data_IF_663990612737
#
_entry.id   IF_663990612737
#
_cell.length_a   1.000
_cell.length_b   1.000
_cell.length_c   1.000
_cell.angle_alpha   90.00
_cell.angle_beta   90.00
_cell.angle_gamma   90.00
#
_symmetry.space_group_name_H-M   'P 1'
#
loop_
_entity.id
_entity.type
_entity.pdbx_description
1 polymer ?
#
# COMPACT_ATOMS: atom_id res chain seq x y z
N UNK A 1 -24.27 30.68 -3.97
CA UNK A 1 -22.78 31.21 -3.85
C UNK A 1 -22.07 30.83 -5.25
N UNK A 2 -20.86 31.74 -5.68
CA UNK A 2 -20.44 31.72 -6.94
C UNK A 2 -19.25 30.66 -6.81
N UNK A 3 -19.16 29.61 -6.04
CA UNK A 3 -18.57 28.13 -6.27
C UNK A 3 -19.06 27.09 -6.71
N UNK A 4 -18.42 26.25 -7.45
CA UNK A 4 -18.72 24.67 -8.13
C UNK A 4 -17.32 23.69 -7.44
N UNK A 5 -17.66 22.56 -6.61
CA UNK A 5 -16.39 21.44 -6.48
C UNK A 5 -16.04 21.14 -7.46
N UNK A 6 -15.11 21.10 -7.07
CA UNK A 6 -14.01 20.60 -8.54
C UNK A 6 -14.90 18.59 -9.20
N UNK A 7 -14.33 19.00 -10.57
CA UNK A 7 -15.48 17.56 -10.73
C UNK A 7 -14.04 16.52 -10.18
N UNK A 8 -13.04 16.38 -10.02
CA UNK A 8 -12.39 15.33 -9.28
C UNK A 8 -12.70 14.59 -7.99
N UNK A 9 -13.28 16.04 -6.83
CA UNK A 9 -13.97 16.28 -5.33
C UNK A 9 -15.73 15.18 -5.67
N UNK A 10 -16.27 15.71 -6.80
CA UNK A 10 -17.68 15.11 -6.68
C UNK A 10 -17.85 13.92 -7.06
N UNK A 11 -18.20 12.68 -7.06
CA UNK A 11 -18.91 11.41 -7.05
C UNK A 11 -17.26 10.62 -6.77
N UNK A 12 -16.31 10.47 -5.89
CA UNK A 12 -15.96 10.09 -5.07
C UNK A 12 -16.20 9.37 -4.10
N UNK A 13 -16.32 7.93 -4.61
CA UNK A 13 -16.59 7.06 -3.58
C UNK A 13 -16.13 6.00 -3.29
N UNK A 14 -15.46 6.36 -1.57
CA UNK A 14 -14.37 5.91 -1.27
C UNK A 14 -15.09 4.45 -0.14
N UNK A 15 -15.01 3.32 -1.09
CA UNK A 15 -15.96 2.12 -0.94
C UNK A 15 -15.64 1.68 0.32
N UNK A 16 -14.77 1.32 1.17
CA UNK A 16 -14.67 0.92 2.10
C UNK A 16 -15.29 1.79 3.12
N UNK A 17 -15.43 2.83 3.08
CA UNK A 17 -16.24 3.84 3.67
C UNK A 17 -17.29 3.86 3.57
N UNK A 18 -18.17 3.55 2.84
CA UNK A 18 -19.46 3.06 2.31
C UNK A 18 -19.70 2.04 2.69
N UNK A 19 -19.31 0.86 2.84
CA UNK A 19 -19.42 -0.64 3.51
C UNK A 19 -19.31 0.04 5.07
N UNK A 20 -18.35 0.47 5.73
CA UNK A 20 -18.25 0.80 6.86
C UNK A 20 -19.76 1.74 7.35
N UNK A 21 -20.47 2.67 6.80
CA UNK A 21 -21.27 3.54 7.03
C UNK A 21 -22.70 2.45 6.59
N UNK A 22 -23.09 1.31 5.95
CA UNK A 22 -23.51 0.56 5.94
C UNK A 22 -23.66 -0.53 6.86
N UNK A 23 -22.58 -0.82 7.17
CA UNK A 23 -22.31 -1.79 8.37
C UNK A 23 -22.83 -0.85 10.02
N UNK A 24 -22.36 0.28 10.18
CA UNK A 24 -22.56 0.92 11.44
C UNK A 24 -24.29 1.05 11.20
N UNK A 25 -25.24 1.14 10.51
CA UNK A 25 -26.43 1.49 10.40
C UNK A 25 -26.88 0.24 10.18
N UNK A 26 -26.45 -1.22 10.32
CA UNK A 26 -26.70 -2.45 10.42
C UNK A 26 -26.59 -2.98 12.38
N UNK A 27 -25.72 -2.15 12.20
CA UNK A 27 -25.03 -2.45 14.25
C UNK A 27 -26.27 -1.96 14.77
N UNK A 28 -26.23 -0.64 14.42
CA UNK A 28 -27.60 0.35 14.87
C UNK A 28 -28.94 -0.59 15.48
N UNK A 29 -29.22 -0.80 14.09
CA UNK A 29 -30.50 -2.17 14.43
C UNK A 29 -30.11 -3.12 14.67
N UNK A 30 -28.64 -3.66 15.78
CA UNK A 30 -29.06 -4.52 16.64
C UNK A 30 -28.12 -5.50 15.97
N UNK A 31 -27.60 -5.50 14.32
CA UNK A 31 -27.08 -6.61 14.32
C UNK A 31 -25.58 -6.79 14.24
N UNK A 32 -25.21 -8.00 14.53
CA UNK A 32 -23.70 -8.30 15.04
C UNK A 32 -22.88 -8.17 13.55
N UNK A 33 -22.03 -7.01 13.99
CA UNK A 33 -21.06 -7.20 12.76
C UNK A 33 -19.69 -7.07 13.05
N UNK A 34 -18.84 -8.23 12.13
CA UNK A 34 -17.78 -8.42 12.30
C UNK A 34 -16.55 -7.45 11.40
N UNK A 35 -15.61 -6.97 12.47
CA UNK A 35 -14.59 -6.34 11.21
C UNK A 35 -13.78 -6.88 10.96
N UNK A 36 -13.76 -7.44 9.71
CA UNK A 36 -12.45 -8.03 8.95
C UNK A 36 -11.69 -7.50 7.85
N UNK A 37 -12.39 -6.12 7.49
CA UNK A 37 -11.71 -5.57 6.53
C UNK A 37 -10.97 -4.28 6.40
N UNK A 38 -10.57 -3.96 7.76
CA UNK A 38 -9.71 -3.23 8.55
C UNK A 38 -8.08 -3.77 8.77
N UNK A 39 -7.44 -3.31 7.84
CA UNK A 39 -5.64 -3.26 8.11
C UNK A 39 -4.90 -2.44 8.85
N UNK A 40 -5.49 -2.35 10.15
CA UNK A 40 -4.73 -1.96 11.36
C UNK A 40 -4.52 -2.94 12.39
N UNK A 41 -3.11 -2.83 12.77
CA UNK A 41 -2.48 -4.36 13.59
C UNK A 41 -3.07 -3.84 15.16
N UNK A 42 -2.98 -2.68 15.14
CA UNK A 42 -3.67 -2.41 16.96
C UNK A 42 -4.94 -2.48 16.87
N UNK A 43 -6.09 -2.27 15.85
CA UNK A 43 -7.19 -2.43 16.28
C UNK A 43 -7.38 -3.72 16.38
N UNK A 44 -6.96 -4.66 15.81
CA UNK A 44 -6.74 -6.18 15.99
C UNK A 44 -6.03 -6.99 16.75
N UNK A 45 -5.35 -6.28 17.30
CA UNK A 45 -5.48 -6.60 19.23
C UNK A 45 -3.55 -6.48 19.08
N UNK A 46 -2.83 -6.46 18.15
CA UNK A 46 -0.96 -6.21 17.84
C UNK A 46 -0.94 -4.95 19.29
N UNK A 47 0.18 -5.39 19.80
CA UNK A 47 0.67 -4.17 20.46
C UNK A 47 2.09 -3.87 20.36
N UNK A 48 2.32 -2.51 20.04
CA UNK A 48 3.75 -1.54 20.03
C UNK A 48 4.62 -2.82 21.12
N UNK A 49 5.20 -3.66 20.80
CA UNK A 49 6.29 -3.87 21.62
C UNK A 49 7.33 -2.66 22.34
N UNK A 50 7.19 -3.40 23.80
CA UNK A 50 8.13 -2.25 24.98
C UNK A 50 9.31 -1.60 24.34
N UNK A 51 10.27 -2.44 23.42
CA UNK A 51 11.54 -2.51 23.24
C UNK A 51 11.07 -0.71 22.50
N UNK A 52 10.31 -0.82 21.24
CA UNK A 52 10.50 -0.06 20.41
C UNK A 52 9.13 1.32 21.50
N UNK A 53 8.69 1.04 22.37
CA UNK A 53 8.22 2.03 23.33
C UNK A 53 9.61 2.81 23.78
N UNK A 54 10.38 1.87 24.33
CA UNK A 54 11.48 3.08 24.75
C UNK A 54 12.96 3.47 23.93
N UNK A 55 12.48 3.31 23.07
CA UNK A 55 13.37 4.02 22.03
C UNK A 55 12.45 5.43 21.52
N UNK A 56 11.10 5.62 21.76
CA UNK A 56 10.23 6.61 21.94
C UNK A 56 11.03 7.48 22.40
N UNK A 57 10.24 6.94 23.75
CA UNK A 57 10.86 7.62 25.16
C UNK A 57 11.62 8.57 24.94
N UNK A 58 13.26 7.60 24.41
CA UNK A 58 14.59 8.10 24.20
C UNK A 58 14.48 9.59 23.40
N UNK A 59 14.00 9.37 22.39
CA UNK A 59 13.75 10.06 21.90
C UNK A 59 12.71 11.27 22.19
N UNK A 60 11.63 11.13 22.67
CA UNK A 60 11.21 11.97 23.08
C UNK A 60 12.10 12.71 24.47
N UNK A 61 13.16 12.57 24.93
CA UNK A 61 14.42 13.30 25.68
C UNK A 61 14.65 14.24 24.80
N UNK A 62 14.90 14.36 23.78
CA UNK A 62 15.90 15.21 22.62
C UNK A 62 15.24 15.91 21.95
N UNK A 63 15.83 17.58 22.45
CA UNK A 63 14.81 18.43 21.68
C UNK A 63 15.15 18.77 20.41
N UNK A 64 15.65 17.81 19.60
CA UNK A 64 15.57 17.94 17.96
C UNK A 64 14.44 17.30 17.91
N UNK A 65 13.76 16.65 18.45
CA UNK A 65 12.32 15.63 18.12
C UNK A 65 11.40 16.52 18.03
N UNK A 66 11.28 17.77 18.70
CA UNK A 66 10.11 18.45 18.68
C UNK A 66 10.62 19.52 17.57
N UNK A 67 11.32 19.88 16.99
CA UNK A 67 11.95 20.25 15.79
C UNK A 67 11.45 19.78 14.41
N UNK A 68 11.12 20.92 13.55
CA UNK A 68 10.77 20.66 12.29
C UNK A 68 11.95 19.64 11.48
N UNK A 69 11.40 18.88 10.70
CA UNK A 69 12.85 18.35 9.74
C UNK A 69 13.35 19.09 8.17
N UNK A 70 14.49 18.90 7.86
CA UNK A 70 14.44 18.79 6.25
C UNK A 70 13.30 18.21 5.56
N UNK A 71 12.78 18.81 4.52
CA UNK A 71 11.61 18.73 3.51
C UNK A 71 11.83 17.37 3.17
N UNK A 72 13.20 16.76 2.47
CA UNK A 72 13.32 15.52 2.36
C UNK A 72 13.28 14.53 3.28
N UNK A 73 13.17 14.83 4.48
CA UNK A 73 13.65 14.05 5.90
C UNK A 73 14.83 14.58 6.14
N UNK A 74 14.78 13.68 7.63
CA UNK A 74 16.09 13.37 8.67
C UNK A 74 17.04 13.34 7.75
N UNK A 75 18.16 13.92 7.88
CA UNK A 75 19.82 13.38 6.91
C UNK A 75 20.08 12.33 7.65
N UNK A 76 20.18 11.87 8.79
CA UNK A 76 20.77 10.15 9.17
C UNK A 76 20.36 8.95 9.24
N UNK A 77 18.48 9.66 8.79
CA UNK A 77 17.13 8.31 8.82
C UNK A 77 17.85 8.30 6.97
N UNK A 78 17.92 9.33 6.34
CA UNK A 78 17.71 9.23 4.42
C UNK A 78 19.10 8.68 4.28
N UNK A 79 20.47 8.74 5.36
CA UNK A 79 22.01 8.20 5.31
C UNK A 79 21.60 6.37 5.45
N UNK A 80 21.11 6.45 6.57
CA UNK A 80 20.95 5.13 6.99
C UNK A 80 19.96 4.18 6.09
N UNK A 81 18.92 4.52 5.42
CA UNK A 81 18.09 4.19 4.57
C UNK A 81 18.66 3.69 2.88
N UNK A 82 19.80 4.48 2.94
CA UNK A 82 20.26 4.50 1.45
C UNK A 82 22.07 3.75 1.51
N UNK A 83 22.50 3.57 2.62
CA UNK A 83 22.88 2.22 2.74
C UNK A 83 22.46 0.76 2.76
N UNK A 84 21.22 0.85 3.78
CA UNK A 84 20.61 -0.48 3.69
C UNK A 84 20.74 -0.90 2.22
N UNK A 85 19.63 0.01 1.27
CA UNK A 85 19.96 -0.24 -0.35
C UNK A 85 21.17 -0.56 -0.69
N UNK A 86 21.97 -0.02 -0.62
CA UNK A 86 23.64 -0.06 -1.09
C UNK A 86 24.10 -1.37 -0.97
N UNK A 87 23.54 -1.94 0.32
CA UNK A 87 24.03 -3.28 0.67
C UNK A 87 24.00 -4.04 -0.33
N UNK A 88 22.61 -4.16 -0.66
CA UNK A 88 22.66 -5.23 -1.27
C UNK A 88 22.92 -5.40 -2.47
N UNK A 89 23.80 -4.40 -3.15
CA UNK A 89 24.86 -3.92 -4.19
C UNK A 89 24.20 -4.08 -5.91
N UNK A 90 23.24 -4.00 -6.10
CA UNK A 90 22.25 -4.41 -6.90
C UNK A 90 21.77 -2.77 -7.97
N UNK A 91 20.98 -1.81 -7.53
CA UNK A 91 21.37 -0.34 -7.45
C UNK A 91 21.77 0.43 -6.43
N UNK A 92 22.77 1.36 -6.49
CA UNK A 92 23.44 2.52 -5.86
C UNK A 92 22.36 3.51 -5.62
N UNK A 93 21.52 3.83 -4.72
CA UNK A 93 21.25 5.58 -4.56
C UNK A 93 22.01 6.42 -3.07
N UNK A 94 21.26 7.46 -3.47
CA UNK A 94 21.76 8.41 -2.24
C UNK A 94 21.31 9.07 -1.14
N UNK A 95 21.07 9.70 -0.19
CA UNK A 95 20.14 10.14 0.55
C UNK A 95 19.82 11.11 0.04
N UNK A 96 19.96 12.07 -1.13
CA UNK A 96 19.12 12.65 -2.02
C UNK A 96 17.72 11.96 -2.58
N UNK A 97 17.68 10.52 -3.08
CA UNK A 97 17.06 9.78 -3.57
C UNK A 97 15.81 9.61 -2.45
N UNK A 98 15.63 9.53 -1.11
CA UNK A 98 15.03 9.28 -0.17
C UNK A 98 13.94 10.55 0.08
N UNK A 99 12.95 10.58 0.11
CA UNK A 99 11.65 11.18 0.42
C UNK A 99 10.77 10.89 1.26
N UNK A 100 10.60 11.93 2.74
CA UNK A 100 9.76 11.32 3.25
C UNK A 100 8.26 11.78 3.02
N UNK A 101 7.59 11.01 3.93
CA UNK A 101 5.79 11.94 3.49
C UNK A 101 5.51 11.85 4.74
N UNK A 102 3.98 11.99 5.17
CA UNK A 102 3.12 11.76 6.14
C UNK A 102 2.03 10.80 6.33
N UNK A 103 2.91 9.76 5.90
CA UNK A 103 2.49 8.52 5.92
C UNK A 103 2.19 7.90 4.02
N UNK A 104 2.32 6.98 3.68
CA UNK A 104 2.27 6.18 2.34
C UNK A 104 0.94 7.10 1.31
N UNK A 105 -0.35 7.40 2.49
CA UNK A 105 -0.98 8.12 1.42
C UNK A 105 -1.06 9.50 0.97
N UNK A 106 -0.09 10.07 1.51
CA UNK A 106 0.29 11.59 1.31
C UNK A 106 1.19 11.33 0.08
N UNK A 107 2.15 10.06 0.42
CA UNK A 107 3.25 10.14 -1.09
C UNK A 107 2.68 9.73 -1.78
N UNK A 108 1.40 8.57 -2.40
CA UNK A 108 0.36 8.29 -2.96
C UNK A 108 -0.06 9.33 -3.52
N UNK A 109 -0.83 10.07 -3.22
CA UNK A 109 -1.58 11.25 -3.12
C UNK A 109 -0.66 12.37 -4.27
N UNK A 110 0.83 13.00 -3.99
CA UNK A 110 2.04 13.28 -4.28
C UNK A 110 1.69 12.45 -5.94
N UNK A 111 2.51 11.36 -6.21
CA UNK A 111 3.11 10.77 -6.94
C UNK A 111 1.72 11.20 -7.86
N UNK A 112 0.63 10.74 -7.74
CA UNK A 112 -0.32 11.11 -9.42
C UNK A 112 -0.90 12.30 -9.31
N UNK A 113 -0.52 13.24 -8.43
CA UNK A 113 -0.77 14.62 -8.86
C UNK A 113 0.13 15.34 -9.00
N UNK A 114 1.45 14.91 -9.27
CA UNK A 114 2.50 15.31 -9.95
C UNK A 114 2.88 15.29 -11.41
N UNK A 115 1.97 14.10 -12.02
CA UNK A 115 1.73 14.16 -13.51
C UNK A 115 0.82 14.55 -13.80
N UNK A 116 0.84 14.78 -15.43
CA UNK A 116 -0.55 15.59 -16.36
C UNK A 116 -1.54 14.25 -16.00
N UNK A 117 -2.67 15.17 -16.11
CA UNK A 117 -4.01 14.68 -16.46
C UNK A 117 -4.31 13.94 -17.25
N UNK A 118 -4.06 13.88 -18.69
CA UNK A 118 -4.29 12.78 -19.38
C UNK A 118 -3.04 11.98 -19.98
N UNK A 119 -2.21 12.05 -18.96
CA UNK A 119 -0.96 10.50 -18.54
C UNK A 119 -2.02 9.46 -17.39
N UNK A 120 -1.60 8.27 -17.71
CA UNK A 120 -2.45 7.13 -16.63
C UNK A 120 -1.14 6.42 -15.66
N UNK A 121 -1.10 5.85 -14.98
CA UNK A 121 -0.76 4.65 -14.19
C UNK A 121 -1.38 3.64 -13.92
N UNK A 122 -0.88 2.47 -15.06
CA UNK A 122 -1.74 1.19 -15.15
C UNK A 122 -1.73 0.27 -13.77
N UNK A 123 -2.16 -0.19 -13.19
CA UNK A 123 -2.40 -0.59 -11.81
C UNK A 123 -3.05 -1.59 -11.95
N UNK A 124 -2.89 -2.92 -10.56
CA UNK A 124 -3.51 -4.33 -10.34
C UNK A 124 -4.36 -3.99 -10.22
N UNK A 125 -5.90 -5.05 -11.04
CA UNK A 125 -7.37 -5.03 -10.59
C UNK A 125 -7.22 -6.74 -9.85
N UNK A 126 -7.49 -6.59 -8.36
CA UNK A 126 -7.97 -5.65 -6.88
C UNK A 126 -6.69 -4.75 -7.10
N UNK A 127 -7.06 -3.86 -6.71
CA UNK A 127 -5.81 -3.01 -5.83
C UNK A 127 -6.13 -2.26 -4.36
N UNK A 128 -5.39 -1.95 -3.86
CA UNK A 128 -5.41 -0.92 -2.88
C UNK A 128 -5.98 0.16 -3.07
N UNK A 129 -7.49 0.58 -2.09
CA UNK A 129 -8.18 1.63 -2.55
C UNK A 129 -7.65 3.22 -2.89
N UNK A 130 -6.55 3.20 -1.91
CA UNK A 130 -5.87 4.37 -2.26
C UNK A 130 -5.14 4.95 -3.10
N UNK A 131 -4.30 3.84 -4.21
CA UNK A 131 -4.19 4.28 -5.72
C UNK A 131 -5.17 4.39 -6.51
N UNK A 132 -6.39 3.54 -6.28
CA UNK A 132 -7.24 3.56 -7.20
C UNK A 132 -7.89 5.23 -7.23
N UNK A 133 -8.37 5.20 -5.88
CA UNK A 133 -8.15 6.91 -5.66
C UNK A 133 -7.67 8.08 -6.03
N UNK A 134 -6.47 7.83 -5.98
CA UNK A 134 -5.31 8.63 -6.70
C UNK A 134 -5.77 8.57 -8.06
N UNK A 135 -5.51 7.62 -8.39
CA UNK A 135 -6.20 7.80 -10.01
C UNK A 135 -7.12 8.39 -10.75
N UNK A 136 -7.78 8.04 -10.07
CA UNK A 136 -9.53 8.32 -10.30
C UNK A 136 -9.28 10.03 -10.45
N UNK A 137 -8.75 10.55 -8.99
CA UNK A 137 -8.89 11.92 -8.77
C UNK A 137 -8.10 12.43 -9.31
N UNK A 138 -6.80 12.04 -9.99
CA UNK A 138 -5.66 12.46 -11.11
C UNK A 138 -6.47 12.72 -12.18
N UNK A 139 -6.93 11.67 -12.86
CA UNK A 139 -7.22 11.75 -14.34
C UNK A 139 -9.05 12.31 -14.27
N UNK A 140 -9.67 12.13 -13.63
CA UNK A 140 -10.99 12.52 -13.41
C UNK A 140 -11.79 11.18 -14.77
N UNK A 141 -10.80 10.07 -15.02
CA UNK A 141 -11.79 8.69 -15.76
C UNK A 141 -11.55 7.65 -15.06
N UNK A 142 -12.31 6.39 -14.81
CA UNK A 142 -11.76 5.31 -14.79
C UNK A 142 -10.33 5.19 -15.03
N UNK A 143 -9.90 4.22 -13.61
CA UNK A 143 -8.16 3.14 -14.41
C UNK A 143 -7.36 2.76 -14.75
N UNK A 144 -6.77 2.74 -15.55
CA UNK A 144 -6.14 1.41 -16.34
C UNK A 144 -6.23 0.11 -15.23
N UNK A 145 -6.51 -0.51 -15.89
CA UNK A 145 -5.98 -2.01 -14.46
C UNK A 145 -5.44 -2.89 -15.82
N UNK A 146 -4.69 -3.84 -14.54
CA UNK A 146 -4.46 -4.93 -15.34
C UNK A 146 -5.16 -6.26 -13.81
N UNK A 147 -5.55 -7.73 -14.55
CA UNK A 147 -6.09 -8.33 -13.69
C UNK A 147 -5.44 -9.16 -13.08
N UNK A 148 -5.48 -9.38 -11.54
CA UNK A 148 -5.19 -10.75 -10.59
C UNK A 148 -5.69 -11.50 -11.03
N UNK A 149 -5.61 -12.97 -11.35
CA UNK A 149 -6.21 -14.12 -11.63
C UNK A 149 -6.28 -14.95 -10.57
N UNK A 150 -7.90 -14.75 -9.64
CA UNK A 150 -7.91 -15.47 -8.50
C UNK A 150 -7.98 -17.07 -8.67
N UNK A 151 -8.22 -17.61 -9.90
CA UNK A 151 -8.12 -18.91 -10.36
C UNK A 151 -6.51 -19.06 -10.71
N UNK A 152 -5.86 -18.58 -10.25
CA UNK A 152 -3.93 -18.87 -10.63
C UNK A 152 -3.70 -18.12 -9.27
N UNK A 153 -3.97 -18.53 -8.00
CA UNK A 153 -3.47 -17.90 -7.10
C UNK A 153 -3.13 -16.47 -7.01
N UNK A 154 -4.05 -15.44 -7.27
CA UNK A 154 -3.75 -13.91 -7.70
C UNK A 154 -2.55 -13.85 -8.51
N UNK A 155 -2.14 -14.61 -9.52
CA UNK A 155 -0.42 -14.02 -10.26
C UNK A 155 -1.68 -12.90 -11.57
N UNK A 156 -0.70 -12.23 -11.97
CA UNK A 156 -0.94 -11.39 -12.59
C UNK A 156 -0.94 -11.75 -13.86
N UNK A 157 -2.02 -11.13 -14.89
CA UNK A 157 -2.19 -11.36 -16.34
C UNK A 157 -1.10 -10.11 -17.05
N UNK A 158 0.08 -10.79 -17.04
CA UNK A 158 0.95 -10.17 -17.64
C UNK A 158 0.68 -9.90 -19.04
N UNK A 159 0.04 -10.66 -19.75
CA UNK A 159 -0.16 -10.69 -21.49
C UNK A 159 -1.00 -9.46 -21.32
N UNK A 160 -1.97 -9.60 -20.56
CA UNK A 160 -3.04 -8.25 -20.66
C UNK A 160 -2.14 -7.03 -20.35
N UNK A 161 -1.44 -7.06 -19.37
CA UNK A 161 -0.43 -5.47 -18.99
C UNK A 161 -0.09 -5.26 -20.33
N UNK A 162 0.97 -6.30 -21.23
CA UNK A 162 1.56 -5.91 -22.14
C UNK A 162 0.82 -5.33 -23.25
N UNK A 163 -0.14 -5.77 -23.37
CA UNK A 163 -1.13 -5.40 -24.62
C UNK A 163 -1.77 -4.03 -23.94
N UNK A 164 -2.47 -4.12 -22.87
CA UNK A 164 -2.72 -2.98 -22.61
C UNK A 164 -1.86 -1.42 -22.78
N UNK A 165 -0.32 -1.80 -22.51
CA UNK A 165 0.34 -0.90 -22.74
C UNK A 165 0.57 -0.76 -24.00
N UNK A 166 0.60 -1.48 -24.98
CA UNK A 166 0.89 -1.13 -26.16
C UNK A 166 -0.19 -0.50 -27.29
N UNK A 167 -1.18 -0.73 -26.56
CA UNK A 167 -2.71 0.09 -27.12
C UNK A 167 -2.89 1.09 -26.77
N UNK A 168 -2.39 1.75 -25.87
CA UNK A 168 -3.05 3.07 -24.70
C UNK A 168 -1.27 3.74 -24.26
N UNK A 169 -1.23 4.65 -25.81
CA UNK A 169 -0.12 6.02 -25.37
C UNK A 169 -0.24 6.67 -24.06
N UNK A 170 -1.38 6.44 -23.22
CA UNK A 170 -1.09 7.32 -22.45
C UNK A 170 -0.47 7.00 -20.79
N UNK A 171 -0.51 5.17 -20.89
CA UNK A 171 -0.11 4.95 -19.92
C UNK A 171 1.47 4.91 -20.19
N UNK A 172 2.17 5.47 -18.95
CA UNK A 172 3.50 6.28 -18.60
C UNK A 172 3.90 5.45 -17.67
N UNK A 173 3.36 4.65 -16.48
CA UNK A 173 4.06 4.39 -15.66
C UNK A 173 2.85 3.01 -15.04
N UNK A 174 3.61 1.64 -14.44
CA UNK A 174 3.13 0.75 -14.04
C UNK A 174 3.35 0.67 -12.51
N UNK A 175 2.24 0.30 -11.55
CA UNK A 175 2.03 -0.15 -10.63
C UNK A 175 2.28 -1.16 -9.39
N UNK A 176 2.97 -1.93 -8.78
CA UNK A 176 3.17 -3.01 -8.50
C UNK A 176 3.08 -3.04 -7.01
N UNK A 177 1.58 -4.15 -6.19
CA UNK A 177 1.94 -3.86 -4.47
C UNK A 177 2.51 -4.96 -4.29
N UNK A 178 3.62 -5.50 -3.70
CA UNK A 178 4.17 -6.53 -3.46
C UNK A 178 4.78 -6.63 -1.83
N UNK A 179 4.30 -7.64 -0.72
CA UNK A 179 3.73 -8.30 -1.07
C UNK A 179 2.13 -7.82 -1.71
N UNK A 180 0.84 -8.29 -1.85
CA UNK A 180 0.03 -7.61 -2.59
C UNK A 180 -1.31 -7.34 -1.60
N UNK A 181 -2.11 -6.12 -1.56
CA UNK A 181 -2.99 -5.83 -0.68
C UNK A 181 -4.12 -5.24 -2.11
N UNK A 182 -5.71 -5.97 -2.03
CA UNK A 182 -6.06 -6.95 -1.09
C UNK A 182 -5.16 -8.66 -1.28
N UNK A 183 -5.11 -9.04 -1.81
CA UNK A 183 -5.03 -10.44 -1.96
C UNK A 183 -4.32 -11.71 -1.48
N UNK A 184 -2.87 -10.82 -1.13
CA UNK A 184 -1.38 -11.05 -0.12
C UNK A 184 -1.33 -12.27 -1.33
N UNK A 185 -0.90 -12.28 -2.21
CA UNK A 185 -0.45 -12.41 -3.34
C UNK A 185 1.51 -11.77 -2.88
N UNK A 186 2.25 -12.74 -3.42
CA UNK A 186 4.09 -12.70 -3.07
C UNK A 186 4.39 -12.56 -5.04
N UNK A 187 4.96 -11.78 -5.90
CA UNK A 187 5.11 -11.83 -6.79
C UNK A 187 6.46 -12.34 -6.75
N UNK A 188 6.81 -13.88 -7.58
CA UNK A 188 7.58 -14.18 -7.94
C UNK A 188 8.93 -13.14 -8.69
N UNK A 189 10.14 -13.65 -8.63
CA UNK A 189 11.06 -12.88 -8.91
C UNK A 189 11.41 -12.61 -10.98
N UNK A 190 10.65 -13.84 -11.32
CA UNK A 190 11.15 -14.18 -12.84
C UNK A 190 9.36 -13.60 -13.35
N UNK A 191 8.22 -12.97 -12.32
CA UNK A 191 7.17 -11.59 -12.49
C UNK A 191 7.58 -10.65 -12.57
N UNK A 192 8.26 -10.39 -11.75
CA UNK A 192 8.77 -9.01 -11.52
C UNK A 192 9.80 -7.95 -12.89
N UNK A 193 10.62 -9.44 -12.67
CA UNK A 193 11.39 -9.42 -13.59
C UNK A 193 10.73 -9.07 -15.19
N UNK A 194 9.89 -9.56 -15.73
CA UNK A 194 8.79 -9.65 -16.64
C UNK A 194 8.11 -7.89 -16.73
N UNK A 195 7.60 -7.87 -15.09
CA UNK A 195 7.46 -6.19 -15.71
C UNK A 195 8.46 -5.20 -15.59
N UNK A 196 9.46 -5.33 -15.40
CA UNK A 196 10.31 -4.27 -15.53
C UNK A 196 10.93 -4.25 -17.04
N UNK A 197 10.95 -5.47 -17.75
CA UNK A 197 11.54 -5.99 -18.96
C UNK A 197 10.15 -5.20 -19.74
N UNK A 198 8.84 -4.72 -19.36
CA UNK A 198 7.49 -4.17 -20.08
C UNK A 198 7.62 -2.58 -20.12
N UNK A 199 8.36 -2.62 -18.97
CA UNK A 199 8.16 -0.87 -18.42
C UNK A 199 9.53 -0.37 -19.49
N UNK A 200 10.95 -1.25 -19.39
CA UNK A 200 12.25 -0.80 -20.23
C UNK A 200 11.54 -0.86 -22.18
N UNK A 201 10.86 -2.12 -22.14
CA UNK A 201 10.81 -1.88 -24.02
C UNK A 201 9.52 -0.69 -24.19
N UNK A 202 8.87 -0.20 -23.33
CA UNK A 202 7.67 1.15 -23.54
C UNK A 202 8.10 2.17 -23.01
N UNK A 203 9.46 2.40 -22.42
CA UNK A 203 9.70 3.83 -21.65
C UNK A 203 8.98 4.50 -20.71
N UNK A 204 8.57 3.31 -19.92
CA UNK A 204 7.68 3.40 -18.63
C UNK A 204 8.19 3.65 -17.11
N UNK A 205 8.11 4.43 -16.35
CA UNK A 205 8.76 4.27 -14.96
C UNK A 205 7.51 3.36 -14.11
N UNK A 206 8.15 2.83 -12.63
CA UNK A 206 7.82 1.59 -12.19
C UNK A 206 7.28 2.09 -10.75
N UNK A 207 6.35 1.78 -10.70
CA UNK A 207 5.73 2.39 -8.68
C UNK A 207 5.61 0.91 -8.12
N UNK A 208 6.92 0.76 -7.00
CA UNK A 208 6.08 -0.32 -6.14
C UNK A 208 6.02 -0.14 -4.75
N UNK A 209 4.88 -0.04 -4.40
CA UNK A 209 3.89 0.15 -3.15
C UNK A 209 4.95 -1.45 -2.37
N UNK A 210 6.11 -1.28 -1.62
CA UNK A 210 6.42 -2.14 -1.08
C UNK A 210 6.01 -1.85 0.70
N UNK A 211 5.23 -1.50 1.00
CA UNK A 211 4.74 -1.52 2.37
C UNK A 211 4.54 -2.47 3.46
N UNK A 212 4.19 -4.00 2.28
CA UNK A 212 4.53 -5.13 2.94
C UNK A 212 5.62 -6.05 2.83
N UNK A 213 7.23 -5.70 2.58
CA UNK A 213 8.27 -6.08 1.94
C UNK A 213 8.50 -7.25 2.40
N UNK A 214 8.81 -6.89 4.01
CA UNK A 214 8.81 -7.72 4.96
C UNK A 214 8.16 -8.27 5.65
N UNK A 215 6.23 -8.23 5.15
CA UNK A 215 5.76 -9.55 6.18
C UNK A 215 5.24 -10.46 4.76
N UNK A 216 6.17 -11.39 5.20
CA UNK A 216 5.86 -12.99 3.72
C UNK A 216 5.91 -13.66 4.65
N UNK A 217 5.55 -15.05 4.39
CA UNK A 217 5.43 -16.09 5.15
C UNK A 217 5.37 -17.66 4.33
N UNK A 218 4.85 -18.67 4.77
CA UNK A 218 4.65 -19.58 4.06
C UNK A 218 5.67 -20.08 2.71
N UNK A 219 7.08 -19.92 3.29
CA UNK A 219 8.41 -20.48 2.09
C UNK A 219 8.76 -19.25 1.15
N UNK A 220 7.81 -18.14 1.24
CA UNK A 220 8.05 -17.34 0.47
C UNK A 220 9.05 -15.87 0.72
N UNK A 221 9.58 -15.51 -0.33
CA UNK A 221 10.34 -14.16 -0.21
C UNK A 221 10.26 -13.14 -1.26
N UNK A 222 10.12 -12.44 -0.80
CA UNK A 222 9.68 -10.79 -1.92
C UNK A 222 11.17 -10.75 -2.32
N UNK A 223 11.14 -9.71 -3.27
CA UNK A 223 12.40 -9.31 -4.31
C UNK A 223 12.08 -7.98 -4.06
N UNK A 224 13.02 -6.61 -3.60
CA UNK A 224 12.68 -5.48 -3.99
C UNK A 224 13.02 -4.92 -4.61
N UNK A 225 12.16 -3.28 -5.32
CA UNK A 225 12.64 -2.63 -6.49
C UNK A 225 14.38 -2.81 -6.83
N UNK A 226 14.78 -2.50 -6.08
CA UNK A 226 16.46 -1.92 -6.08
C UNK A 226 17.07 -2.95 -6.68
N UNK A 227 16.50 -4.55 -6.15
CA UNK A 227 17.10 -5.50 -6.67
C UNK A 227 16.85 -6.08 -8.26
N UNK A 228 15.94 -5.39 -8.59
CA UNK A 228 15.20 -5.77 -10.12
C UNK A 228 15.32 -5.20 -11.47
N UNK A 229 15.02 -3.92 -11.00
CA UNK A 229 14.73 -2.54 -11.68
C UNK A 229 15.95 -1.91 -12.70
N UNK A 230 17.15 -2.29 -12.64
CA UNK A 230 17.89 -2.12 -13.50
C UNK A 230 18.15 -0.79 -14.24
N UNK A 231 18.46 -0.60 -14.97
CA UNK A 231 18.00 0.97 -15.59
C UNK A 231 16.70 1.64 -15.79
N UNK A 232 15.66 1.02 -15.53
CA UNK A 232 14.46 1.39 -15.70
C UNK A 232 14.07 2.72 -14.48
N UNK A 233 13.79 4.16 -15.19
CA UNK A 233 13.13 4.80 -13.81
C UNK A 233 12.19 4.18 -12.98
N UNK A 234 12.25 4.63 -11.60
CA UNK A 234 11.32 4.09 -10.93
C UNK A 234 10.94 4.85 -9.20
N UNK A 235 9.95 4.23 -8.61
CA UNK A 235 9.48 4.69 -6.80
C UNK A 235 9.37 3.56 -6.28
N UNK A 236 10.20 3.24 -4.99
CA UNK A 236 9.93 1.82 -3.92
C UNK A 236 8.72 2.98 -3.19
N UNK A 237 7.50 2.87 -2.56
CA UNK A 237 7.16 3.41 -1.72
C UNK A 237 6.81 2.18 -0.07
N UNK A 238 7.83 2.55 0.97
CA UNK A 238 7.98 2.10 1.97
C UNK A 238 7.60 2.88 3.07
N UNK A 239 6.71 2.02 4.47
CA UNK A 239 7.00 2.92 5.47
C UNK A 239 6.33 1.92 6.97
N UNK A 240 6.28 2.69 7.80
CA UNK A 240 6.44 2.08 9.44
C UNK A 240 5.30 1.50 9.71
N UNK A 241 3.88 1.66 9.40
CA UNK A 241 2.73 1.27 9.44
C UNK A 241 2.49 0.05 9.78
N UNK A 242 3.30 -0.62 8.96
CA UNK A 242 2.62 -2.33 8.84
C UNK A 242 3.68 -3.36 9.66
N UNK A 243 5.04 -2.46 9.45
CA UNK A 243 6.55 -3.90 9.72
C UNK A 243 6.62 -3.12 11.30
N UNK A 244 6.27 -2.40 11.83
CA UNK A 244 6.56 -1.49 12.83
C UNK A 244 4.82 -1.40 13.32
N UNK A 245 4.11 -2.71 14.23
CA UNK A 245 2.58 -2.07 14.00
C UNK A 245 2.06 -0.22 14.46
N UNK A 246 2.47 0.47 13.97
CA UNK A 246 2.59 1.89 14.11
C UNK A 246 1.88 2.76 12.65
N UNK A 247 0.45 2.62 12.39
CA UNK A 247 0.18 3.03 11.25
C UNK A 247 -0.27 4.99 11.49
N UNK A 248 -0.17 4.94 12.98
CA UNK A 248 -0.33 6.49 14.06
C UNK A 248 0.58 7.03 13.70
N UNK A 249 2.21 6.65 13.37
CA UNK A 249 3.18 7.20 13.25
C UNK A 249 2.82 8.51 11.77
N UNK A 250 2.09 8.16 10.97
CA UNK A 250 2.17 8.57 9.72
C UNK A 250 3.50 9.46 9.13
N UNK A 251 4.16 7.92 9.04
CA UNK A 251 5.42 8.35 8.40
C UNK A 251 5.72 7.06 6.91
N UNK A 252 6.06 7.25 5.87
CA UNK A 252 6.19 6.65 5.06
C UNK A 252 7.32 7.13 4.08
N UNK A 253 7.88 6.56 3.07
CA UNK A 253 8.80 7.29 2.23
C UNK A 253 9.24 6.64 0.94
N UNK A 254 9.80 7.70 -0.38
CA UNK A 254 10.00 7.20 -1.33
C UNK A 254 11.48 7.02 -1.55
N UNK A 255 11.49 5.46 -2.05
CA UNK A 255 12.94 5.50 -2.58
C UNK A 255 12.97 5.51 -3.92
N UNK A 256 13.79 6.68 -4.61
CA UNK A 256 13.82 7.08 -6.12
C UNK A 256 14.95 6.22 -6.97
N UNK A 257 14.66 5.74 -8.03
CA UNK A 257 15.89 5.12 -8.69
C UNK A 257 15.60 5.63 -10.16
N UNK A 258 17.16 6.13 -10.30
CA UNK A 258 17.24 5.97 -12.04
C UNK A 258 16.79 7.67 -12.56
N UNK A 259 16.46 8.31 -11.74
CA UNK A 259 16.10 9.51 -11.95
C UNK A 259 17.01 10.36 -13.19
N UNK A 260 18.09 10.40 -12.39
CA UNK A 260 19.58 10.81 -13.58
C UNK A 260 19.43 10.28 -14.80
N UNK A 261 18.96 9.12 -15.68
CA UNK A 261 18.80 8.36 -16.71
C UNK A 261 17.26 9.12 -17.68
N UNK A 262 16.86 9.58 -16.78
CA UNK A 262 15.53 10.00 -17.73
C UNK A 262 15.05 11.82 -17.51
N UNK A 263 14.97 12.77 -18.06
CA UNK A 263 15.02 14.47 -17.55
C UNK A 263 13.47 14.46 -17.36
N UNK A 264 12.56 13.55 -17.90
CA UNK A 264 11.16 13.68 -17.97
C UNK A 264 11.18 13.09 -16.48
N UNK A 265 11.47 12.00 -16.29
CA UNK A 265 11.19 11.75 -15.02
C UNK A 265 11.95 12.03 -13.36
N UNK A 266 13.16 12.55 -13.89
CA UNK A 266 14.21 13.57 -13.25
C UNK A 266 13.06 15.05 -12.62
N UNK A 267 12.20 15.21 -13.82
CA UNK A 267 11.45 16.50 -13.73
C UNK A 267 9.88 16.74 -12.85
N UNK A 268 9.70 14.91 -13.33
CA UNK A 268 8.59 14.73 -12.43
C UNK A 268 8.99 14.29 -10.81
N UNK A 269 10.01 13.77 -10.41
CA UNK A 269 10.78 13.53 -8.71
C UNK A 269 10.31 14.98 -8.41
N UNK A 270 11.65 16.27 -9.20
CA UNK A 270 11.49 17.45 -8.70
C UNK A 270 9.91 18.17 -8.46
N UNK A 271 8.70 17.77 -9.09
CA UNK A 271 7.28 18.03 -8.99
C UNK A 271 6.98 17.72 -7.78
N UNK A 272 7.11 16.48 -7.40
CA UNK A 272 7.02 15.78 -6.26
C UNK A 272 7.69 16.47 -5.18
N UNK A 273 8.95 16.88 -5.22
CA UNK A 273 9.17 17.47 -4.09
C UNK A 273 9.14 19.16 -3.91
N UNK A 274 8.66 19.81 -5.42
CA UNK A 274 7.67 20.94 -4.86
C UNK A 274 6.45 21.19 -3.98
N UNK A 275 6.09 20.35 -5.00
CA UNK A 275 4.44 19.94 -3.79
C UNK A 275 4.44 20.20 -2.73
N UNK A 276 5.71 18.70 -2.12
CA UNK A 276 6.34 18.77 -0.15
C UNK A 276 6.30 19.88 -0.28
N UNK A 277 7.28 21.17 -0.85
CA UNK A 277 7.68 22.09 -0.01
C UNK A 277 6.53 22.89 0.62
N UNK A 278 5.33 22.65 0.28
CA UNK A 278 4.37 23.17 0.65
C UNK A 278 4.00 23.01 2.25
N UNK A 279 3.91 21.92 2.78
CA UNK A 279 3.83 21.46 3.82
C UNK A 279 5.03 21.24 4.46
N UNK A 280 6.08 21.92 4.41
CA UNK A 280 7.76 22.34 5.14
C UNK A 280 8.20 21.07 5.65
N UNK A 281 7.88 19.37 6.22
CA UNK A 281 8.43 18.79 6.43
C UNK A 281 7.28 17.60 6.85
N UNK A 282 7.30 16.27 6.83
CA UNK A 282 7.24 15.56 7.61
C UNK A 282 7.60 15.32 9.32
N UNK A 283 6.96 14.17 9.96
CA UNK A 283 6.87 14.01 11.74
C UNK A 283 8.35 13.75 11.80
N UNK A 284 9.00 14.42 12.36
CA UNK A 284 10.39 14.55 12.43
C UNK A 284 10.40 12.85 13.64
N UNK A 285 9.72 12.34 14.88
CA UNK A 285 9.81 11.69 15.58
C UNK A 285 9.91 10.17 15.45
N UNK A 286 8.94 9.86 14.31
CA UNK A 286 8.89 8.50 13.64
C UNK A 286 9.83 8.73 12.56
N UNK A 287 10.49 9.43 11.90
CA UNK A 287 11.82 9.48 10.71
C UNK A 287 13.05 8.95 12.02
N UNK A 288 13.15 9.98 13.14
CA UNK A 288 14.22 9.66 14.11
C UNK A 288 14.05 7.90 14.30
N UNK A 289 13.30 7.50 14.80
CA UNK A 289 13.05 6.12 15.63
C UNK A 289 13.44 5.08 14.53
N UNK A 290 13.27 5.41 13.03
CA UNK A 290 13.64 4.18 12.19
C UNK A 290 14.88 3.60 12.23
N UNK A 291 16.22 4.14 12.61
CA UNK A 291 17.52 4.05 12.12
C UNK A 291 17.71 3.03 13.76
N UNK A 292 16.99 3.51 14.76
CA UNK A 292 17.39 3.02 16.43
C UNK A 292 16.52 1.67 16.01
N UNK A 293 15.03 1.65 15.46
CA UNK A 293 14.22 0.68 15.50
C UNK A 293 14.69 -0.66 14.76
N UNK A 294 15.06 -0.17 13.60
CA UNK A 294 15.74 -1.19 12.44
C UNK A 294 17.27 -1.77 12.82
N UNK A 295 17.83 -1.06 14.07
CA UNK A 295 19.43 -1.50 14.54
C UNK A 295 18.88 -1.96 15.59
N UNK A 296 17.95 -2.53 16.09
CA UNK A 296 17.63 -2.55 17.53
C UNK A 296 17.73 -4.39 17.84
N UNK A 297 19.04 -4.87 18.62
CA UNK A 297 18.83 -6.67 18.31
C UNK A 297 17.44 -7.07 18.70
N UNK A 298 16.19 -6.68 19.44
CA UNK A 298 14.83 -7.42 19.06
C UNK A 298 14.05 -7.18 17.54
N UNK A 299 14.73 -6.66 16.88
CA UNK A 299 14.07 -6.45 15.67
C UNK A 299 14.02 -7.44 14.66
N UNK A 300 14.75 -8.25 14.64
CA UNK A 300 14.33 -9.55 13.75
C UNK A 300 13.71 -10.75 14.66
N UNK A 301 14.10 -10.97 15.55
CA UNK A 301 13.27 -11.93 16.54
C UNK A 301 11.89 -11.30 16.68
N UNK A 302 11.33 -9.91 16.68
CA UNK A 302 10.42 -9.68 16.31
C UNK A 302 9.30 -9.73 15.32
N UNK A 303 9.82 -9.57 14.35
CA UNK A 303 9.88 -9.61 13.05
C UNK A 303 8.88 -11.53 12.58
N UNK A 304 10.17 -12.10 12.61
CA UNK A 304 10.12 -13.49 13.10
C UNK A 304 8.84 -14.38 13.88
N UNK A 305 8.78 -13.75 14.74
CA UNK A 305 7.44 -14.14 15.99
C UNK A 305 6.13 -13.43 15.18
N UNK A 306 6.37 -12.32 14.78
CA UNK A 306 4.80 -11.52 13.83
C UNK A 306 4.80 -12.90 12.78
N UNK A 307 6.09 -13.05 11.93
CA UNK A 307 5.36 -13.75 10.50
C UNK A 307 5.29 -15.21 10.85
N UNK A 308 5.57 -16.01 12.26
CA UNK A 308 4.80 -17.05 12.54
C UNK A 308 3.65 -16.60 12.68
N UNK A 309 3.00 -15.80 13.60
CA UNK A 309 1.35 -15.74 13.93
C UNK A 309 0.59 -15.56 12.95
N UNK A 310 1.33 -14.25 11.87
CA UNK A 310 0.43 -14.42 10.50
C UNK A 310 0.42 -16.02 9.47
N UNK A 311 1.26 -16.59 9.69
CA UNK A 311 1.65 -17.52 8.93
C UNK A 311 0.48 -18.28 9.37
N UNK A 312 0.62 -18.92 10.72
CA UNK A 312 -0.64 -19.74 11.45
C UNK A 312 -2.14 -19.38 11.30
N UNK A 313 -2.01 -18.18 11.84
CA UNK A 313 -3.63 -17.47 10.96
C UNK A 313 -4.10 -17.86 9.76
N UNK A 314 -3.65 -17.21 8.48
CA UNK A 314 -3.34 -17.40 7.07
C UNK A 314 -3.72 -19.00 6.65
N UNK A 315 -2.74 -19.58 7.99
CA UNK A 315 -3.40 -21.47 7.57
C UNK A 315 -4.54 -21.77 7.78
N UNK A 316 -4.84 -21.41 9.27
CA UNK A 316 -6.26 -21.30 9.73
C UNK A 316 -7.52 -21.32 9.02
N UNK A 317 -7.33 -20.25 8.79
CA UNK A 317 -8.34 -18.81 8.04
C UNK A 317 -8.59 -19.86 6.07
N UNK A 318 -7.74 -20.21 5.79
CA UNK A 318 -8.07 -20.79 4.63
C UNK A 318 -8.02 -22.56 4.59
N UNK A 319 -7.85 -22.97 5.89
CA UNK A 319 -7.96 -24.38 6.05
C UNK A 319 -9.33 -24.62 6.29
N UNK A 320 -10.32 -23.46 7.01
CA UNK A 320 -11.65 -23.17 6.97
C UNK A 320 -12.31 -23.25 6.05
N UNK A 321 -11.63 -22.33 5.21
CA UNK A 321 -12.50 -21.43 3.85
C UNK A 321 -12.79 -22.28 2.71
N UNK A 322 -11.48 -23.14 2.65
CA UNK A 322 -11.01 -23.86 1.12
C UNK A 322 -12.08 -24.73 0.55
N UNK A 323 -12.81 -25.43 1.49
CA UNK A 323 -13.73 -26.41 1.87
C UNK A 323 -14.90 -26.12 1.57
N UNK A 324 -15.85 -24.86 2.00
CA UNK A 324 -17.13 -24.08 1.84
C UNK A 324 -17.40 -23.85 0.53
N UNK A 325 -19.19 -24.60 0.11
CA UNK A 325 -18.98 -24.38 -1.18
C UNK A 325 -19.46 -23.44 -1.43
N UNK A 326 -19.23 -23.21 -2.89
CA UNK A 326 -19.24 -21.37 -3.36
C UNK A 326 -18.34 -20.21 -2.86
N UNK A 327 -17.58 -20.80 -2.37
CA UNK A 327 -15.97 -19.63 -1.73
C UNK A 327 -15.24 -19.82 -2.43
N UNK A 328 -14.23 -19.51 -2.61
CA UNK A 328 -12.86 -19.56 -3.38
C UNK A 328 -11.93 -18.34 -2.24
N UNK A 329 -10.40 -19.51 -1.96
CA UNK A 329 -9.65 -18.69 -1.34
C UNK A 329 -8.41 -19.19 -1.43
N UNK A 330 -7.45 -18.39 -1.80
CA UNK A 330 -6.10 -18.66 -2.06
C UNK A 330 -5.51 -18.88 -1.05
N UNK A 331 -4.39 -19.63 -0.70
CA UNK A 331 -3.59 -19.75 0.26
C UNK A 331 -2.56 -18.43 0.44
N UNK A 332 -2.47 -17.61 1.19
CA UNK A 332 -1.87 -16.16 1.12
C UNK A 332 -0.33 -16.56 1.44
N UNK A 333 0.73 -15.58 1.25
CA UNK A 333 1.99 -16.04 1.92
C UNK A 333 2.46 -14.90 1.85
N UNK A 334 1.98 -13.72 2.11
CA UNK A 334 2.16 -12.16 2.36
C UNK A 334 1.51 -11.20 3.12
N UNK A 335 1.65 -10.08 3.41
CA UNK A 335 0.61 -8.92 3.52
C UNK A 335 0.43 -9.92 5.04
N UNK A 336 -1.47 -9.18 5.12
CA UNK A 336 -2.19 -9.87 6.15
C UNK A 336 -3.37 -10.04 5.76
N UNK A 337 -3.36 -10.09 4.43
CA UNK A 337 -4.83 -10.11 3.80
C UNK A 337 -5.05 -11.18 2.93
N UNK A 338 -6.47 -11.68 2.80
CA UNK A 338 -6.79 -13.20 2.11
C UNK A 338 -8.36 -12.61 1.79
N UNK A 339 -8.29 -12.32 0.41
CA UNK A 339 -9.47 -12.51 -0.80
C UNK A 339 -10.25 -13.39 -0.97
N UNK A 340 -11.95 -13.10 0.03
CA UNK A 340 -12.74 -14.24 -0.20
C UNK A 340 -13.42 -13.87 -1.61
N UNK A 341 -13.56 -14.86 -2.31
CA UNK A 341 -14.38 -14.54 -3.77
C UNK A 341 -15.69 -15.32 -3.25
N UNK A 342 -16.62 -15.30 -3.90
CA UNK A 342 -18.00 -15.61 -3.32
C UNK A 342 -18.75 -16.31 -5.15
N UNK A 343 -19.02 -17.02 -5.17
CA UNK A 343 -20.12 -17.66 -6.46
C UNK A 343 -21.34 -16.83 -6.59
N UNK A 344 -20.83 -15.70 -6.92
CA UNK A 344 -22.83 -14.79 -7.28
C UNK A 344 -23.92 -15.73 -7.44
N UNK A 345 -23.66 -16.74 -8.02
CA UNK A 345 -24.98 -17.48 -8.63
C UNK A 345 -26.16 -17.92 -7.34
N UNK A 346 -24.86 -17.92 -6.11
CA UNK A 346 -25.53 -18.40 -4.87
C UNK A 346 -25.75 -17.25 -4.15
N UNK A 347 -25.36 -16.28 -4.39
CA UNK A 347 -26.00 -14.94 -3.54
C UNK A 347 -27.11 -14.93 -3.82
N UNK A 348 -27.91 -14.71 -2.65
CA UNK A 348 -29.53 -15.08 -2.30
C UNK A 348 -29.45 -13.28 -2.09
N UNK A 349 -30.29 -12.49 -2.94
CA UNK A 349 -30.83 -10.67 -3.00
C UNK A 349 -31.40 -11.49 -1.90
N UNK A 350 -32.37 -12.39 -1.53
CA UNK A 350 -33.70 -12.54 -0.42
C UNK A 350 -33.24 -13.09 1.10
N UNK A 351 -31.61 -12.68 1.52
CA UNK A 351 -30.95 -13.20 2.56
C UNK A 351 -32.14 -11.87 3.44
N UNK A 352 -32.81 -13.02 4.80
CA UNK A 352 -33.43 -12.14 5.87
C UNK A 352 -32.35 -12.10 6.74
N UNK A 353 -31.49 -10.31 6.76
CA UNK A 353 -30.90 -9.78 7.62
C UNK A 353 -31.78 -10.37 9.25
N UNK A 354 -30.48 -10.92 10.52
CA UNK A 354 -31.17 -11.51 11.57
C UNK A 354 -31.17 -10.03 12.37
N UNK A 355 -32.15 -8.56 11.81
CA UNK A 355 -32.33 -7.59 12.55
C UNK A 355 -33.46 -8.03 13.52
N UNK A 356 -33.46 -7.89 14.65
CA UNK A 356 -34.50 -7.74 15.82
C UNK A 356 -35.56 -7.15 15.50
N UNK A 357 -36.80 -7.69 15.60
CA UNK A 357 -38.11 -7.25 15.16
C UNK A 357 -38.23 -5.69 15.84
N UNK A 358 -37.86 -5.42 16.83
CA UNK A 358 -37.88 -3.81 16.94
C UNK A 358 -36.98 -2.82 16.59
N UNK A 359 -36.25 -3.16 15.46
CA UNK A 359 -35.58 -2.42 14.84
C UNK A 359 -35.78 -2.42 13.79
N UNK A 360 -36.75 -2.87 12.90
CA UNK A 360 -37.32 -3.03 11.63
C UNK A 360 -37.41 -1.94 11.01
N UNK A 361 -38.39 -1.11 11.76
CA UNK A 361 -38.78 0.73 11.89
C UNK A 361 -37.28 1.30 11.07
N UNK A 362 -36.76 1.00 12.63
CA UNK A 362 -35.38 2.44 12.44
C UNK A 362 -34.60 1.86 11.53
N UNK A 363 -34.50 0.59 10.67
CA UNK A 363 -33.49 0.14 10.01
C UNK A 363 -34.13 0.52 8.36
N UNK A 364 -35.46 0.69 8.36
CA UNK A 364 -36.67 0.97 6.81
C UNK A 364 -36.52 2.94 6.81
N UNK A 365 -36.35 3.68 8.11
CA UNK A 365 -36.29 5.30 8.46
C UNK A 365 -34.94 5.78 7.59
N UNK A 366 -34.00 4.78 7.68
CA UNK A 366 -32.60 5.14 7.67
C UNK A 366 -32.03 4.93 6.46
N UNK A 367 -32.48 4.14 5.36
CA UNK A 367 -32.86 3.88 3.93
C UNK A 367 -32.93 4.80 2.98
#
# INVERSE_FOLDING_TARGET
MRFDIAKSGSGLVYEIRHIVNVANRLKQSGVQVFWENIGDPIQKGENVPEWIREVLIDLLRENRTYGYSPTKGMDATREFLAERVNRRGKVQITPEDIIFFNGLGDAIARAYSAIRVDVRIIMPEPTYSTHLLAEIHHASFPPNTYRMNPYCDWSPDINELERKVQSHKAIVGILVINPDNPTGYVYPEETLVRIVDIARRHDLFLIFDETYHNIVFNGKKTVPLSDIIGDVPGISMKGVSKEFPWPGARCGWMEVYNADRDETFARYIDAILTQKMSEVCSTTLPQMAIPRIMAHPEYRPYLEERLRHYEKLSNIAYGILKDLPYVMVNRTCGAFYMTVVFNEAVLNNRQKLPIPQDNVRAYIKNQ
#
